data_IF_513053724828
#
_entry.id   IF_513053724828
#
_cell.length_a   1.000
_cell.length_b   1.000
_cell.length_c   1.000
_cell.angle_alpha   90.00
_cell.angle_beta   90.00
_cell.angle_gamma   90.00
#
_symmetry.space_group_name_H-M   'P 1'
#
loop_
_entity.id
_entity.type
_entity.pdbx_description
1 polymer ?
#
# COMPACT_ATOMS: atom_id res chain seq x y z
N UNK A 1 -10.12 -26.48 -4.44
CA UNK A 1 -9.65 -25.96 -3.17
C UNK A 1 -9.95 -24.80 -2.51
N UNK A 2 -10.90 -24.42 -1.27
CA UNK A 2 -11.63 -23.45 -0.77
C UNK A 2 -10.60 -22.00 -1.16
N UNK A 3 -11.26 -20.95 -1.66
CA UNK A 3 -10.79 -19.59 -1.59
C UNK A 3 -11.04 -18.70 -0.14
N UNK A 4 -10.62 -19.19 0.42
CA UNK A 4 -10.64 -18.82 1.64
C UNK A 4 -9.89 -17.78 2.04
N UNK A 5 -10.48 -16.45 2.47
CA UNK A 5 -9.77 -15.43 3.28
C UNK A 5 -8.96 -14.43 2.65
N UNK A 6 -9.61 -13.34 1.96
CA UNK A 6 -8.83 -12.21 1.96
C UNK A 6 -9.15 -10.92 2.20
N UNK A 7 -10.29 -10.99 3.16
CA UNK A 7 -10.65 -9.50 3.74
C UNK A 7 -9.94 -8.65 4.75
N UNK A 8 -8.26 -8.72 4.28
CA UNK A 8 -7.35 -8.31 4.48
C UNK A 8 -6.19 -8.00 3.95
N UNK A 9 -6.96 -7.49 2.58
CA UNK A 9 -5.55 -6.68 1.53
C UNK A 9 -6.29 -5.38 1.80
N UNK A 10 -4.90 -4.59 2.28
CA UNK A 10 -4.53 -3.31 2.35
C UNK A 10 -3.64 -2.80 1.40
N UNK A 11 -4.35 -1.46 1.06
CA UNK A 11 -4.05 -1.03 -0.63
C UNK A 11 -3.60 0.66 0.38
N UNK A 12 -2.56 1.13 -0.19
CA UNK A 12 -1.56 2.21 -0.22
C UNK A 12 -2.46 3.30 -0.64
N UNK A 13 -2.90 4.41 0.19
CA UNK A 13 -3.63 5.24 -0.32
C UNK A 13 -2.58 5.61 -0.77
N UNK A 14 -3.42 7.06 -1.82
CA UNK A 14 -2.44 7.97 -2.87
C UNK A 14 -1.26 8.77 -2.01
N UNK A 15 -1.58 9.33 -0.41
CA UNK A 15 -0.23 9.67 -0.01
C UNK A 15 0.41 8.92 0.75
N UNK A 16 0.07 7.81 0.88
CA UNK A 16 1.14 6.71 1.13
C UNK A 16 2.37 6.01 -0.07
N UNK A 17 1.35 5.89 -1.15
CA UNK A 17 2.07 6.26 -2.27
C UNK A 17 2.99 6.63 -2.95
N UNK A 18 2.41 7.98 -2.24
CA UNK A 18 3.35 9.05 -2.85
C UNK A 18 4.58 8.92 -1.75
N UNK A 19 4.83 9.16 -0.27
CA UNK A 19 5.50 9.00 0.50
C UNK A 19 6.58 7.78 0.57
N UNK A 20 6.31 6.60 0.08
CA UNK A 20 6.75 5.41 -0.21
C UNK A 20 7.56 5.73 -1.49
N UNK A 21 6.98 6.60 -2.64
CA UNK A 21 7.62 6.51 -3.93
C UNK A 21 8.74 7.97 -3.52
N UNK A 22 8.86 9.50 -2.54
CA UNK A 22 9.63 10.11 -2.41
C UNK A 22 10.71 9.27 -1.93
N UNK A 23 10.71 8.38 -0.61
CA UNK A 23 11.56 8.04 0.16
C UNK A 23 12.35 6.62 -0.92
N UNK A 24 11.98 6.15 -1.30
CA UNK A 24 12.50 5.61 -2.19
C UNK A 24 13.49 6.19 -3.59
N UNK A 25 12.95 7.25 -3.57
CA UNK A 25 13.51 8.27 -4.59
C UNK A 25 14.94 9.01 -3.58
N UNK A 26 14.70 9.32 -2.81
CA UNK A 26 16.00 10.27 -1.30
C UNK A 26 16.93 8.69 -1.53
N UNK A 27 16.22 7.44 -1.22
CA UNK A 27 17.38 6.14 -0.85
C UNK A 27 17.65 6.00 -2.32
N UNK A 28 17.28 6.07 -3.68
CA UNK A 28 17.68 5.94 -4.73
C UNK A 28 19.13 7.27 -4.94
N UNK A 29 18.74 8.26 -4.56
CA UNK A 29 19.90 9.64 -4.35
C UNK A 29 21.05 8.76 -3.60
N UNK A 30 20.93 8.54 -2.42
CA UNK A 30 21.48 8.28 -1.54
C UNK A 30 22.72 7.02 -1.89
N UNK A 31 21.55 5.87 -2.54
CA UNK A 31 22.50 4.39 -2.54
C UNK A 31 23.00 4.06 -3.57
N UNK A 32 22.09 4.39 -4.92
CA UNK A 32 22.41 4.59 -5.98
C UNK A 32 22.78 5.60 -6.99
N UNK A 33 23.26 6.45 -6.41
CA UNK A 33 23.46 7.75 -7.15
C UNK A 33 23.20 8.58 -7.88
N UNK A 34 21.40 8.34 -7.38
CA UNK A 34 20.34 8.70 -8.36
C UNK A 34 19.90 8.25 -9.13
N UNK A 35 19.86 6.79 -9.60
CA UNK A 35 19.56 5.70 -10.67
C UNK A 35 18.35 5.07 -9.93
N UNK A 36 17.08 5.03 -10.88
CA UNK A 36 16.06 4.36 -10.53
C UNK A 36 16.33 2.84 -9.78
N UNK A 37 15.79 2.65 -9.09
CA UNK A 37 16.00 1.19 -8.48
C UNK A 37 15.08 0.39 -9.37
N UNK A 38 15.32 -0.80 -9.87
CA UNK A 38 14.78 -1.79 -10.82
C UNK A 38 13.54 -2.55 -9.26
N UNK A 39 13.03 -3.20 -9.94
CA UNK A 39 11.92 -4.43 -9.27
C UNK A 39 12.43 -5.26 -8.56
N UNK A 40 13.95 -5.66 -9.04
CA UNK A 40 14.79 -6.64 -8.44
C UNK A 40 15.49 -5.63 -7.35
N UNK A 41 15.90 -4.61 -7.55
CA UNK A 41 16.74 -3.92 -6.20
C UNK A 41 15.79 -3.94 -5.20
N UNK A 42 14.92 -3.16 -5.52
CA UNK A 42 13.35 -3.04 -4.50
C UNK A 42 13.21 -4.30 -3.50
N UNK A 43 13.35 -5.85 -4.16
CA UNK A 43 12.71 -6.71 -3.70
C UNK A 43 14.31 -7.21 -2.85
N UNK A 44 15.32 -6.77 -3.07
CA UNK A 44 16.27 -7.39 -2.17
C UNK A 44 16.59 -6.10 -1.06
N UNK A 45 16.25 -5.07 -0.92
CA UNK A 45 16.29 -3.99 -0.18
C UNK A 45 15.03 -3.88 0.93
N UNK A 46 14.05 -4.54 0.56
CA UNK A 46 12.64 -4.90 1.22
C UNK A 46 12.84 -6.70 1.95
N UNK A 47 13.25 -7.16 1.12
CA UNK A 47 13.26 -8.54 1.74
C UNK A 47 11.73 -9.48 0.66
N UNK A 48 11.33 -8.76 0.07
CA UNK A 48 10.15 -9.42 -0.84
C UNK A 48 10.53 -9.46 -2.08
N UNK A 49 9.45 -10.00 -2.41
CA UNK A 49 9.72 -10.57 -4.02
C UNK A 49 9.23 -9.37 -5.45
N UNK A 50 9.95 -8.96 -6.58
CA UNK A 50 10.06 -8.31 -7.52
C UNK A 50 8.03 -8.15 -7.96
N UNK A 51 7.59 -9.04 -7.87
CA UNK A 51 6.02 -9.12 -7.89
C UNK A 51 5.40 -8.50 -6.96
N UNK A 52 5.94 -9.08 -5.46
CA UNK A 52 4.94 -7.90 -4.86
C UNK A 52 5.31 -6.92 -4.38
N UNK A 53 6.70 -6.15 -4.75
CA UNK A 53 6.83 -4.93 -4.41
C UNK A 53 5.86 -4.52 -5.84
N UNK A 54 6.02 -5.20 -6.96
CA UNK A 54 5.02 -4.43 -7.80
C UNK A 54 3.75 -4.19 -7.59
N UNK A 55 2.85 -5.30 -6.64
CA UNK A 55 1.93 -4.95 -6.07
C UNK A 55 1.27 -4.21 -5.65
N UNK A 56 2.48 -3.86 -4.24
CA UNK A 56 2.14 -2.89 -3.30
C UNK A 56 2.60 -1.19 -4.35
N UNK A 57 3.49 -1.25 -5.15
CA UNK A 57 3.28 0.11 -5.84
C UNK A 57 1.93 0.30 -6.95
N UNK A 58 1.49 -0.64 -7.13
CA UNK A 58 0.22 -1.17 -8.39
C UNK A 58 -1.19 -0.67 -7.42
N UNK A 59 -1.08 -0.55 -5.96
CA UNK A 59 -1.66 -0.07 -5.25
C UNK A 59 -2.91 -1.87 -5.57
N UNK A 60 -2.23 -3.08 -5.69
CA UNK A 60 -3.88 -3.82 -5.97
C UNK A 60 -3.64 -4.86 -4.48
N UNK A 61 -3.95 -4.12 -3.52
CA UNK A 61 -3.85 -5.15 -2.27
C UNK A 61 -2.75 -5.57 -1.99
N UNK A 62 -2.21 -5.56 -0.47
CA UNK A 62 -1.16 -6.41 0.04
C UNK A 62 -1.54 -6.56 1.53
N UNK A 63 -0.48 -7.57 1.91
CA UNK A 63 -1.34 -7.97 3.62
C UNK A 63 -0.02 -6.81 4.34
N UNK A 64 -0.98 -6.67 5.79
CA UNK A 64 -0.55 -5.66 6.07
C UNK A 64 0.99 -5.71 6.75
N UNK A 65 1.44 -6.83 6.65
CA UNK A 65 2.87 -7.29 7.19
C UNK A 65 3.82 -6.97 6.14
N UNK A 66 3.51 -7.09 5.07
CA UNK A 66 4.18 -6.53 3.81
C UNK A 66 4.34 -5.44 3.34
N UNK A 67 3.27 -4.24 3.85
CA UNK A 67 3.69 -3.11 3.96
C UNK A 67 4.19 -2.36 4.82
N UNK A 68 3.95 -3.31 6.12
CA UNK A 68 4.87 -2.32 7.33
C UNK A 68 6.47 -2.93 6.94
N UNK A 69 7.10 -4.05 6.39
CA UNK A 69 8.14 -4.40 6.22
C UNK A 69 8.93 -3.92 4.74
N UNK A 70 7.51 -3.49 3.83
CA UNK A 70 8.14 -2.95 2.95
C UNK A 70 8.62 -1.29 3.21
N UNK A 71 7.97 -0.64 4.19
CA UNK A 71 8.07 0.78 5.23
C UNK A 71 9.10 0.70 5.56
N UNK A 72 9.35 -0.47 6.38
CA UNK A 72 10.90 -0.58 7.15
C UNK A 72 12.18 -0.26 6.75
N UNK A 73 12.39 -1.12 5.43
CA UNK A 73 13.08 -1.34 5.03
C UNK A 73 13.71 0.26 4.08
N UNK A 74 12.93 0.91 3.80
CA UNK A 74 13.07 2.01 3.00
C UNK A 74 13.57 3.71 5.01
N UNK A 75 13.24 2.79 6.10
CA UNK A 75 13.16 3.90 7.15
C UNK A 75 11.63 4.46 7.27
N UNK A 76 10.53 4.17 6.68
CA UNK A 76 9.73 4.36 6.94
C UNK A 76 8.71 4.16 7.70
N UNK A 77 7.96 4.09 8.97
CA UNK A 77 7.06 4.24 9.29
C UNK A 77 5.36 4.16 8.37
N UNK A 78 5.06 2.71 8.19
CA UNK A 78 3.28 2.72 7.83
C UNK A 78 2.47 3.07 8.89
N UNK A 79 1.53 4.42 8.83
CA UNK A 79 0.94 5.19 9.40
C UNK A 79 -0.46 4.18 8.73
N UNK A 80 -2.12 4.24 9.93
CA UNK A 80 -2.89 3.42 9.49
C UNK A 80 -3.72 4.93 8.52
N UNK A 81 -2.98 6.48 8.38
CA UNK A 81 -3.80 7.12 7.28
C UNK A 81 -3.21 6.65 6.03
N UNK A 82 -2.02 5.63 5.69
CA UNK A 82 -1.47 5.74 4.90
C UNK A 82 -1.95 4.76 3.97
N UNK A 83 -2.49 3.59 4.85
CA UNK A 83 -3.43 2.11 3.94
C UNK A 83 -4.84 2.20 4.61
N UNK A 84 -5.18 2.09 3.32
CA UNK A 84 -7.33 1.26 3.39
C UNK A 84 -7.17 0.01 3.65
N UNK A 85 -8.50 -0.08 3.53
CA UNK A 85 -9.05 -1.36 3.07
C UNK A 85 -9.45 -1.57 2.02
N UNK A 86 -8.99 -2.41 1.20
CA UNK A 86 -9.69 -2.61 -0.08
C UNK A 86 -11.01 -2.80 -0.37
N UNK A 87 -11.68 -3.17 0.69
CA UNK A 87 -13.25 -2.44 1.05
C UNK A 87 -13.53 -1.33 0.95
N UNK A 88 -12.69 -0.50 2.14
CA UNK A 88 -12.83 1.01 2.03
C UNK A 88 -12.49 1.73 1.06
N UNK A 89 -11.18 1.36 -0.04
CA UNK A 89 -11.23 1.91 -1.11
C UNK A 89 -12.03 1.84 -1.97
N UNK A 90 -12.53 0.72 -2.23
CA UNK A 90 -14.00 0.52 -3.46
C UNK A 90 -15.31 1.11 -2.77
N UNK A 91 -15.47 1.43 -1.49
CA UNK A 91 -16.59 2.48 -1.07
C UNK A 91 -16.55 3.74 -1.11
N UNK A 92 -14.81 4.23 -0.78
CA UNK A 92 -14.83 5.71 -0.88
C UNK A 92 -15.08 6.00 -2.55
N UNK A 93 -14.52 5.01 -3.58
CA UNK A 93 -14.36 5.66 -4.93
C UNK A 93 -15.97 5.36 -5.70
N UNK A 94 -16.75 4.80 -4.97
CA UNK A 94 -18.44 4.96 -5.00
C UNK A 94 -19.25 5.61 -4.67
N UNK A 95 -19.43 6.79 -5.55
CA UNK A 95 -20.22 8.23 -5.34
C UNK A 95 -21.61 7.62 -4.99
N UNK A 96 -22.05 6.27 -5.00
CA UNK A 96 -23.43 5.91 -4.86
C UNK A 96 -23.38 5.28 -3.40
N UNK A 97 -22.62 5.17 -2.29
CA UNK A 97 -22.78 4.48 -1.17
C UNK A 97 -23.18 5.50 -0.49
N UNK A 98 -24.68 6.04 -0.77
CA UNK A 98 -25.35 6.67 0.48
C UNK A 98 -25.50 5.85 1.59
N UNK A 99 -24.74 6.19 2.51
CA UNK A 99 -25.01 5.63 3.88
C UNK A 99 -26.71 5.97 3.83
N UNK A 100 -27.07 4.91 4.39
CA UNK A 100 -28.45 4.35 4.96
C UNK A 100 -28.24 5.20 6.37
N UNK A 101 -28.50 6.27 6.14
CA UNK A 101 -28.87 7.29 7.66
C UNK A 101 -30.14 6.59 8.07
N UNK A 102 -30.12 6.50 9.14
CA UNK A 102 -31.23 5.83 10.21
C UNK A 102 -32.52 6.23 9.92
N UNK A 103 -33.60 5.21 10.46
CA UNK A 103 -34.75 5.39 10.48
C UNK A 103 -34.48 6.94 11.64
N UNK A 104 -34.84 7.81 10.92
CA UNK A 104 -35.41 8.98 11.84
C UNK A 104 -36.69 7.82 12.73
N UNK A 105 -37.00 7.96 13.56
CA UNK A 105 -38.67 7.30 14.22
C UNK A 105 -39.19 8.77 15.26
N UNK A 106 -40.08 9.82 14.55
CA UNK A 106 -40.94 10.93 15.28
C UNK A 106 -41.74 11.07 14.29
#
# INVERSE_FOLDING_TARGET
MNSSRRNRARILTASGLKKLREQTRAHEIEENAGYKYSLERLGELTGLNSETVKNVFDCKGSDKGTLVRCFEAFGLTLEESDYVSAVRAAVLSDPNFVGRDERSPT
#
